data_IF_129155541315
#
_entry.id   IF_129155541315
#
_cell.length_a   1.000
_cell.length_b   1.000
_cell.length_c   1.000
_cell.angle_alpha   90.00
_cell.angle_beta   90.00
_cell.angle_gamma   90.00
#
_symmetry.space_group_name_H-M   'P 1'
#
loop_
_entity.id
_entity.type
_entity.pdbx_description
1 polymer ?
#
# COMPACT_ATOMS: atom_id res chain seq x y z
N UNK A 1 -10.44 18.77 6.97
CA UNK A 1 -8.90 18.01 6.68
C UNK A 1 -8.95 17.05 6.97
N UNK A 2 -9.25 16.27 6.03
CA UNK A 2 -9.55 14.36 6.41
C UNK A 2 -8.03 14.24 7.19
N UNK A 3 -8.53 13.68 8.60
CA UNK A 3 -8.07 13.04 8.78
C UNK A 3 -8.17 11.07 8.83
N UNK A 4 -8.66 11.05 7.84
CA UNK A 4 -8.57 9.62 7.40
C UNK A 4 -6.87 8.97 7.84
N UNK A 5 -6.80 7.81 8.29
CA UNK A 5 -6.02 6.54 8.51
C UNK A 5 -5.52 6.40 7.44
N UNK A 6 -4.22 5.80 6.91
CA UNK A 6 -3.83 5.45 5.88
C UNK A 6 -2.75 4.32 5.77
N UNK A 7 -3.44 3.35 5.56
CA UNK A 7 -2.53 2.19 5.66
C UNK A 7 -1.72 1.45 4.04
N UNK A 8 -0.65 1.18 4.51
CA UNK A 8 -0.04 0.51 2.97
C UNK A 8 0.00 -0.67 2.98
N UNK A 9 -0.19 -1.55 2.11
CA UNK A 9 -0.68 -2.78 2.24
C UNK A 9 -0.01 -3.37 1.22
N UNK A 10 0.91 -4.44 1.87
CA UNK A 10 1.69 -5.18 0.97
C UNK A 10 1.06 -6.47 0.25
N UNK A 11 0.68 -6.66 -0.72
CA UNK A 11 0.51 -8.12 -1.46
C UNK A 11 0.98 -8.81 -2.14
N UNK A 12 0.61 -10.01 -2.56
CA UNK A 12 1.08 -10.92 -3.88
C UNK A 12 0.26 -11.26 -4.41
N UNK A 13 0.34 -10.92 -5.48
CA UNK A 13 -0.67 -11.29 -6.55
C UNK A 13 -0.22 -12.43 -7.32
N UNK A 14 -1.17 -13.56 -7.29
CA UNK A 14 -0.84 -14.86 -8.57
C UNK A 14 -1.35 -14.86 -9.79
N UNK A 15 -1.19 -15.04 -11.27
CA UNK A 15 -1.42 -14.53 -11.95
C UNK A 15 -1.18 -15.66 -12.82
N UNK A 16 -2.37 -16.19 -13.93
CA UNK A 16 -1.99 -17.63 -14.75
C UNK A 16 -1.35 -16.86 -16.07
N UNK A 17 -0.63 -17.65 -16.45
CA UNK A 17 0.11 -17.31 -17.56
C UNK A 17 -0.93 -18.29 -18.78
N UNK A 18 -1.08 -17.36 -19.89
CA UNK A 18 -2.16 -18.14 -20.43
C UNK A 18 -1.32 -18.79 -22.56
N UNK A 19 -1.30 -19.33 -22.49
CA UNK A 19 -1.15 -19.55 -24.28
C UNK A 19 -2.48 -20.90 -24.68
N UNK A 20 -3.13 -20.61 -26.07
CA UNK A 20 -4.46 -20.73 -26.38
C UNK A 20 -5.43 -20.59 -25.02
N UNK A 21 -5.74 -19.95 -24.33
CA UNK A 21 -6.62 -19.90 -23.25
C UNK A 21 -6.43 -21.15 -22.10
N UNK A 22 -5.22 -21.94 -22.28
CA UNK A 22 -4.98 -22.85 -20.84
C UNK A 22 -4.02 -22.30 -20.37
N UNK A 23 -3.32 -22.69 -19.39
CA UNK A 23 -2.67 -22.43 -18.19
C UNK A 23 -1.43 -23.45 -18.50
N UNK A 24 -0.31 -21.96 -18.77
CA UNK A 24 0.67 -22.89 -18.86
C UNK A 24 1.78 -22.61 -18.26
N UNK A 25 1.58 -21.59 -17.27
CA UNK A 25 2.71 -21.67 -15.71
C UNK A 25 1.54 -20.13 -14.88
N UNK A 26 2.62 -19.91 -14.27
CA UNK A 26 1.74 -19.17 -12.83
C UNK A 26 2.77 -17.92 -12.54
N UNK A 27 2.94 -16.61 -12.26
CA UNK A 27 3.32 -15.22 -12.73
C UNK A 27 2.72 -15.02 -11.49
N UNK A 28 3.63 -14.62 -10.15
CA UNK A 28 3.87 -13.99 -8.61
C UNK A 28 4.42 -12.89 -8.63
N UNK A 29 3.71 -11.59 -8.32
CA UNK A 29 3.95 -10.17 -8.55
C UNK A 29 4.17 -10.07 -6.69
N UNK A 30 4.56 -9.21 -6.18
CA UNK A 30 4.22 -8.50 -5.10
C UNK A 30 4.02 -7.14 -5.53
N UNK A 31 3.24 -6.15 -4.55
CA UNK A 31 2.24 -4.86 -4.73
C UNK A 31 2.58 -4.56 -3.60
N UNK A 32 2.82 -2.98 -3.72
CA UNK A 32 1.87 -2.07 -2.32
C UNK A 32 1.29 -0.85 -3.05
N UNK A 33 0.07 -1.38 -1.99
CA UNK A 33 -1.44 -0.50 -1.85
C UNK A 33 -1.55 0.66 -1.05
N UNK A 34 -1.87 1.79 -0.85
CA UNK A 34 -2.97 2.24 -0.18
C UNK A 34 -4.10 2.20 0.26
N UNK A 35 -4.39 1.49 1.50
CA UNK A 35 -5.90 1.91 1.71
C UNK A 35 -6.24 2.59 3.02
N UNK A 36 -7.49 3.24 3.01
CA UNK A 36 -8.15 4.17 4.80
C UNK A 36 -8.52 3.20 5.41
N UNK A 37 -8.63 1.54 5.08
CA UNK A 37 -8.99 0.87 6.52
C UNK A 37 -7.96 -0.35 6.34
N UNK A 38 -8.27 -0.59 7.93
CA UNK A 38 -7.26 -2.18 7.71
C UNK A 38 -7.95 -3.45 8.33
N UNK A 39 -9.53 -2.97 7.89
CA UNK A 39 -10.15 -4.42 7.74
C UNK A 39 -9.70 -5.59 6.87
N UNK A 40 -9.40 -6.13 7.10
CA UNK A 40 -9.30 -7.83 6.08
C UNK A 40 -10.33 -7.89 5.18
N UNK A 41 -11.35 -7.87 5.65
CA UNK A 41 -12.43 -7.81 4.83
C UNK A 41 -12.98 -6.89 3.56
N UNK A 42 -12.98 -6.16 3.79
CA UNK A 42 -12.63 -4.68 3.11
C UNK A 42 -11.47 -4.57 2.12
N UNK A 43 -10.04 -4.61 2.87
CA UNK A 43 -9.22 -4.90 2.01
C UNK A 43 -8.93 -5.75 1.16
N UNK A 44 -9.06 -7.08 1.62
CA UNK A 44 -9.87 -8.24 0.27
C UNK A 44 -10.57 -7.95 -0.65
N UNK A 45 -11.63 -7.32 -0.88
CA UNK A 45 -12.66 -6.77 -1.45
C UNK A 45 -12.14 -5.75 -2.79
N UNK A 46 -11.54 -4.44 -1.99
CA UNK A 46 -10.86 -3.61 -2.27
C UNK A 46 -9.71 -4.10 -3.64
N UNK A 47 -8.61 -4.85 -2.85
CA UNK A 47 -7.75 -5.43 -3.67
C UNK A 47 -7.97 -6.20 -5.06
N UNK A 48 -8.89 -7.04 -4.93
CA UNK A 48 -9.89 -8.14 -5.40
C UNK A 48 -10.57 -7.18 -7.50
N UNK A 49 -10.74 -5.66 -6.42
CA UNK A 49 -11.61 -5.19 -7.54
C UNK A 49 -10.30 -4.58 -8.11
N UNK A 50 -9.11 -4.26 -7.04
CA UNK A 50 -7.86 -3.17 -7.66
C UNK A 50 -7.00 -4.40 -9.02
N UNK A 51 -7.01 -5.31 -8.66
CA UNK A 51 -6.06 -6.45 -9.48
C UNK A 51 -7.02 -7.30 -10.61
N UNK A 52 -8.37 -6.80 -10.64
CA UNK A 52 -9.68 -7.72 -10.95
C UNK A 52 -8.93 -8.12 -12.73
N UNK A 53 -8.72 -9.90 -12.91
CA UNK A 53 -8.57 -9.90 -14.34
C UNK A 53 -9.01 -11.30 -14.44
N UNK A 54 -8.94 -11.62 -15.77
CA UNK A 54 -9.05 -13.29 -15.95
C UNK A 54 -8.44 -14.03 -15.70
N UNK A 55 -7.02 -13.15 -15.10
CA UNK A 55 -5.96 -14.48 -14.88
C UNK A 55 -5.48 -14.89 -13.39
N UNK A 56 -6.39 -13.71 -12.98
CA UNK A 56 -6.32 -13.41 -11.31
C UNK A 56 -6.60 -15.40 -10.86
N UNK A 57 -5.55 -15.97 -10.17
CA UNK A 57 -5.90 -17.31 -9.49
C UNK A 57 -6.13 -17.17 -8.08
N UNK A 58 -4.75 -15.92 -7.43
CA UNK A 58 -4.72 -15.73 -5.86
C UNK A 58 -4.76 -14.05 -5.61
N UNK A 59 -4.89 -13.93 -4.47
CA UNK A 59 -4.19 -12.67 -3.99
C UNK A 59 -3.93 -12.88 -2.41
N UNK A 60 -2.74 -12.59 -2.14
CA UNK A 60 -2.38 -12.62 -0.71
C UNK A 60 -2.00 -11.20 0.16
N UNK A 61 -2.63 -11.18 0.94
CA UNK A 61 -1.93 -9.86 2.09
C UNK A 61 -0.77 -10.54 3.26
N UNK A 62 0.60 -9.55 2.54
CA UNK A 62 1.67 -10.14 3.54
C UNK A 62 1.61 -9.49 4.88
N UNK A 63 1.47 -7.89 4.41
CA UNK A 63 1.62 -6.87 5.95
C UNK A 63 0.17 -5.98 5.54
N UNK A 64 -0.08 -5.61 6.53
CA UNK A 64 -0.66 -4.38 6.98
C UNK A 64 -0.06 -3.20 7.43
N UNK A 65 0.41 -2.18 7.10
CA UNK A 65 1.14 -1.03 7.95
C UNK A 65 0.39 0.44 8.32
N UNK A 66 0.18 0.78 9.08
CA UNK A 66 -0.35 2.19 9.71
C UNK A 66 0.63 3.27 9.33
N UNK A 67 0.24 3.97 7.78
CA UNK A 67 1.30 5.41 7.63
C UNK A 67 0.98 6.17 8.57
N UNK A 68 1.85 6.40 9.33
CA UNK A 68 2.05 7.42 10.60
C UNK A 68 2.66 8.87 9.84
N UNK A 69 1.20 9.86 9.23
CA UNK A 69 1.84 11.11 8.82
C UNK A 69 3.49 11.68 9.49
N UNK A 70 4.42 10.91 9.23
CA UNK A 70 5.32 12.52 10.11
C UNK A 70 4.89 14.08 9.80
N UNK A 71 4.74 14.36 10.55
CA UNK A 71 4.21 15.95 10.70
C UNK A 71 5.96 16.63 11.20
N UNK A 72 6.34 17.22 10.35
CA UNK A 72 7.89 17.69 10.20
C UNK A 72 7.40 18.56 11.24
N UNK A 73 8.26 18.15 12.55
CA UNK A 73 8.15 19.52 13.92
C UNK A 73 9.25 20.33 12.84
N UNK A 74 8.80 21.52 12.58
CA UNK A 74 9.60 22.48 12.42
C UNK A 74 10.22 22.40 13.79
N UNK A 75 11.76 22.37 13.93
CA UNK A 75 12.15 23.03 15.22
C UNK A 75 12.11 24.62 14.94
N UNK A 76 11.89 25.75 16.00
CA UNK A 76 12.03 26.86 16.17
C UNK A 76 13.80 26.94 15.87
N UNK A 77 14.46 27.56 14.96
CA UNK A 77 16.09 28.00 15.22
C UNK A 77 16.09 28.81 16.65
N UNK A 78 17.01 28.64 17.19
CA UNK A 78 17.17 29.07 18.59
C UNK A 78 17.80 30.60 17.60
N UNK A 79 17.03 31.69 18.37
CA UNK A 79 18.10 32.73 18.22
C UNK A 79 19.04 33.44 18.78
N UNK A 80 20.06 32.96 18.18
CA UNK A 80 22.01 33.24 18.41
C UNK A 80 21.71 34.60 18.61
N UNK A 81 21.78 35.41 19.91
CA UNK A 81 22.57 36.20 20.44
C UNK A 81 23.12 37.10 18.90
N UNK A 82 21.89 37.87 19.25
CA UNK A 82 22.58 40.05 18.32
C UNK A 82 23.80 40.58 19.79
N UNK A 83 24.66 40.08 19.56
CA UNK A 83 25.48 40.48 20.05
C UNK A 83 26.48 41.70 18.27
N UNK A 84 25.85 42.70 18.57
CA UNK A 84 26.42 43.96 17.71
C UNK A 84 26.66 44.96 18.80
N UNK A 85 27.95 45.27 19.16
CA UNK A 85 28.69 46.35 19.45
C UNK A 85 28.44 47.63 20.31
#
# INVERSE_FOLDING_TARGET
>A
MDKRLRYQVRCQVTLAQLDCGQVVGLHQEEHQVTSYTAELNELFVDLCDHFRSPRLLGLQILSIRRQRRMLRRIRPLPSALMVVR
#
